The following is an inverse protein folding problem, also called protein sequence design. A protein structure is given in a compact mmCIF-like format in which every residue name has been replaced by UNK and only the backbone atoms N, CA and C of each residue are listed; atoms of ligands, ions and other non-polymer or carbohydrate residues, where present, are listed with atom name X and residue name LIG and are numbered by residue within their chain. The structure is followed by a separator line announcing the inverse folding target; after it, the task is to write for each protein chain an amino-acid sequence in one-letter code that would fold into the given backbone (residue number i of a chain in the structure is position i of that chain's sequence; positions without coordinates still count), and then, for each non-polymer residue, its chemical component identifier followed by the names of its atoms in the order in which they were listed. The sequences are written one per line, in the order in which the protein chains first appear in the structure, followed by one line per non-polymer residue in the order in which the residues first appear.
data_IF_431028019803
#
_entry.id   IF_431028019803
#
_cell.length_a   1.000
_cell.length_b   1.000
_cell.length_c   1.000
_cell.angle_alpha   90.00
_cell.angle_beta   90.00
_cell.angle_gamma   90.00
#
_symmetry.space_group_name_H-M   'P 1'
#
loop_
_entity.id
_entity.type
_entity.pdbx_description
1 polymer ?
#
# COMPACT_ATOMS: atom_id res chain seq x y z
N UNK A 1 -28.82 -36.68 -13.37
CA UNK A 1 -29.35 -35.58 -13.74
C UNK A 1 -28.60 -34.55 -13.36
N UNK A 2 -27.72 -34.50 -14.88
CA UNK A 2 -26.64 -33.42 -14.38
C UNK A 2 -26.93 -32.02 -14.27
N UNK A 3 -26.54 -31.42 -13.67
CA UNK A 3 -26.57 -30.28 -13.17
C UNK A 3 -25.54 -29.57 -13.82
N UNK A 4 -25.68 -28.55 -15.09
CA UNK A 4 -24.64 -28.01 -15.74
C UNK A 4 -24.14 -26.54 -14.60
N UNK A 5 -22.85 -26.56 -15.04
CA UNK A 5 -22.50 -25.56 -14.42
C UNK A 5 -22.69 -24.28 -15.39
N UNK A 6 -22.45 -22.93 -15.10
CA UNK A 6 -22.41 -21.89 -15.81
C UNK A 6 -21.37 -21.71 -16.61
N UNK A 7 -20.81 -22.14 -17.61
CA UNK A 7 -20.06 -21.60 -18.63
C UNK A 7 -20.57 -20.33 -19.62
N UNK A 8 -19.75 -19.08 -18.89
CA UNK A 8 -19.73 -17.67 -18.80
C UNK A 8 -19.35 -17.09 -18.11
N UNK A 9 -18.87 -16.43 -18.43
CA UNK A 9 -16.83 -15.66 -17.68
C UNK A 9 -17.50 -14.77 -16.52
N UNK A 10 -18.39 -14.30 -16.06
CA UNK A 10 -18.92 -14.07 -15.13
C UNK A 10 -19.57 -13.88 -13.70
N UNK A 11 -18.56 -13.92 -12.41
CA UNK A 11 -19.02 -14.13 -10.73
C UNK A 11 -20.29 -13.94 -10.86
N UNK A 12 -21.40 -14.83 -9.97
CA UNK A 12 -22.57 -14.20 -9.61
C UNK A 12 -22.81 -13.38 -9.40
N UNK A 13 -22.46 -12.68 -8.68
CA UNK A 13 -22.40 -11.45 -8.18
C UNK A 13 -21.91 -10.61 -8.77
N UNK A 14 -21.21 -10.77 -9.74
CA UNK A 14 -20.54 -9.78 -10.53
C UNK A 14 -21.55 -8.68 -11.65
N UNK A 15 -21.71 -7.44 -11.48
CA UNK A 15 -22.63 -6.25 -11.87
C UNK A 15 -21.47 -5.49 -13.07
N UNK A 16 -22.13 -6.09 -14.07
CA UNK A 16 -21.35 -5.58 -15.61
C UNK A 16 -22.07 -4.94 -16.27
N UNK A 17 -21.23 -3.55 -16.64
CA UNK A 17 -21.89 -2.43 -17.52
C UNK A 17 -21.69 -2.49 -19.02
N UNK A 18 -22.63 -2.23 -19.74
CA UNK A 18 -22.79 -1.86 -21.12
C UNK A 18 -21.91 -1.07 -21.97
N UNK A 19 -20.65 -1.41 -22.72
CA UNK A 19 -19.70 -0.34 -23.34
C UNK A 19 -20.32 0.38 -23.97
N UNK A 20 -21.36 0.96 -24.70
CA UNK A 20 -22.17 1.49 -25.28
C UNK A 20 -23.40 2.68 -24.68
N UNK A 21 -23.43 2.10 -23.65
CA UNK A 21 -24.12 3.49 -22.72
C UNK A 21 -24.06 3.33 -21.32
N UNK A 22 -23.53 2.83 -20.97
CA UNK A 22 -22.85 2.36 -19.40
C UNK A 22 -23.86 2.30 -18.24
N UNK A 23 -24.80 1.53 -19.03
CA UNK A 23 -25.87 0.64 -17.97
C UNK A 23 -25.67 -0.60 -17.31
N UNK A 24 -25.48 -0.49 -15.77
CA UNK A 24 -24.85 -1.33 -15.03
C UNK A 24 -26.21 -2.61 -14.91
N UNK A 25 -25.70 -3.85 -14.99
CA UNK A 25 -26.91 -5.20 -14.54
C UNK A 25 -26.62 -5.30 -12.87
N UNK A 26 -27.45 -4.84 -12.13
CA UNK A 26 -27.80 -5.58 -10.88
C UNK A 26 -28.12 -7.47 -10.77
N UNK A 27 -27.32 -7.70 -10.54
CA UNK A 27 -28.19 -9.48 -10.05
C UNK A 27 -29.38 -9.43 -8.67
N UNK A 28 -29.01 -8.30 -7.79
CA UNK A 28 -30.12 -8.33 -6.71
C UNK A 28 -31.39 -7.38 -7.29
N UNK A 29 -31.06 -6.97 -8.42
CA UNK A 29 -32.28 -6.29 -8.87
C UNK A 29 -33.22 -7.16 -9.96
N UNK A 30 -32.01 -7.90 -10.88
CA UNK A 30 -32.68 -8.30 -12.08
C UNK A 30 -33.10 -7.08 -13.20
N UNK A 31 -34.49 -7.55 -13.90
CA UNK A 31 -34.71 -6.48 -14.75
C UNK A 31 -35.83 -6.59 -14.80
N UNK A 32 -37.20 -6.62 -13.78
CA UNK A 32 -38.66 -6.68 -13.71
C UNK A 32 -39.41 -6.17 -15.10
N UNK A 33 -38.80 -5.26 -15.68
CA UNK A 33 -39.13 -4.79 -17.07
C UNK A 33 -39.43 -5.77 -18.14
N UNK A 34 -38.28 -6.73 -18.09
CA UNK A 34 -37.97 -7.90 -19.02
C UNK A 34 -38.32 -9.11 -18.90
N UNK A 35 -39.12 -9.74 -17.36
CA UNK A 35 -39.50 -10.77 -16.41
C UNK A 35 -37.89 -11.44 -15.98
N UNK A 36 -37.35 -10.65 -15.41
CA UNK A 36 -36.01 -10.98 -14.98
C UNK A 36 -35.83 -10.93 -13.53
N UNK A 37 -35.99 -12.09 -12.82
CA UNK A 37 -36.06 -11.93 -11.45
C UNK A 37 -34.63 -11.56 -10.19
N UNK A 38 -34.79 -10.72 -9.59
CA UNK A 38 -34.20 -10.75 -8.71
C UNK A 38 -33.64 -12.04 -8.12
N UNK A 39 -31.86 -12.15 -8.06
CA UNK A 39 -31.11 -12.91 -7.84
C UNK A 39 -30.19 -13.37 -9.03
N UNK A 40 -31.21 -13.26 -10.73
CA UNK A 40 -30.43 -13.68 -11.28
C UNK A 40 -29.06 -13.15 -11.73
N UNK A 41 -28.00 -14.11 -11.81
CA UNK A 41 -26.89 -13.44 -12.33
C UNK A 41 -26.99 -13.23 -13.56
N UNK A 42 -26.11 -12.51 -14.07
CA UNK A 42 -25.34 -12.06 -15.55
C UNK A 42 -25.53 -13.17 -16.27
N UNK A 43 -24.27 -14.02 -15.93
CA UNK A 43 -24.46 -15.27 -16.94
C UNK A 43 -25.66 -16.73 -16.96
N UNK A 44 -26.21 -16.21 -16.09
CA UNK A 44 -27.90 -16.55 -16.26
C UNK A 44 -29.04 -16.09 -16.94
N UNK A 45 -28.87 -14.84 -17.51
CA UNK A 45 -29.30 -14.00 -18.31
C UNK A 45 -29.95 -14.93 -19.66
N UNK A 46 -31.14 -14.50 -20.19
CA UNK A 46 -31.55 -15.56 -21.54
C UNK A 46 -31.01 -14.57 -22.74
N UNK A 47 -30.61 -15.85 -23.78
CA UNK A 47 -29.96 -15.39 -25.06
C UNK A 47 -30.60 -13.94 -25.71
N UNK A 48 -31.83 -13.76 -25.37
CA UNK A 48 -32.64 -12.66 -26.24
C UNK A 48 -32.17 -11.14 -25.27
N UNK A 49 -32.14 -11.02 -24.02
CA UNK A 49 -32.17 -10.17 -23.00
C UNK A 49 -30.84 -9.15 -23.53
N UNK A 50 -31.22 -7.78 -23.62
CA UNK A 50 -30.61 -6.72 -23.84
C UNK A 50 -30.49 -5.54 -23.29
N UNK A 51 -29.56 -5.04 -23.39
CA UNK A 51 -29.76 -3.67 -22.74
C UNK A 51 -30.71 -2.86 -22.07
N UNK A 52 -31.30 -2.92 -21.36
CA UNK A 52 -32.29 -1.63 -20.66
C UNK A 52 -32.16 0.03 -21.27
N UNK A 53 -30.63 0.10 -21.23
CA UNK A 53 -30.32 1.65 -21.63
C UNK A 53 -30.24 1.71 -23.03
N UNK A 54 -30.29 1.14 -24.06
CA UNK A 54 -29.72 1.45 -25.58
C UNK A 54 -29.82 0.15 -26.19
N UNK A 55 -30.36 -1.31 -26.09
CA UNK A 55 -30.95 -2.18 -26.58
C UNK A 55 -29.93 -2.92 -27.44
N UNK A 56 -28.48 -2.62 -26.74
CA UNK A 56 -27.70 -3.84 -27.46
C UNK A 56 -27.27 -5.20 -26.78
N UNK A 57 -26.45 -5.83 -27.57
CA UNK A 57 -26.80 -7.47 -26.74
C UNK A 57 -25.72 -7.59 -25.46
N UNK A 58 -26.23 -8.74 -24.79
CA UNK A 58 -25.16 -9.29 -23.79
C UNK A 58 -23.85 -9.47 -23.68
N UNK A 59 -23.23 -9.58 -24.82
CA UNK A 59 -21.53 -9.65 -24.98
C UNK A 59 -20.86 -7.99 -25.04
N UNK A 60 -22.16 -6.93 -25.40
CA UNK A 60 -21.55 -5.76 -25.61
C UNK A 60 -21.14 -5.28 -23.99
N UNK A 61 -21.50 -5.66 -22.61
CA UNK A 61 -21.53 -5.53 -21.15
C UNK A 61 -20.24 -6.16 -20.94
N UNK A 62 -18.97 -5.18 -20.11
CA UNK A 62 -18.12 -5.86 -19.57
C UNK A 62 -18.32 -5.39 -17.95
N UNK A 63 -16.87 -6.28 -17.56
CA UNK A 63 -17.25 -6.63 -15.88
C UNK A 63 -16.63 -4.34 -15.78
N UNK A 64 -17.52 -3.84 -15.40
CA UNK A 64 -17.48 -2.93 -14.93
C UNK A 64 -17.21 -2.48 -13.20
N UNK A 65 -15.93 -2.76 -12.69
CA UNK A 65 -15.51 -2.54 -11.21
C UNK A 65 -16.44 -1.44 -10.88
N UNK A 66 -17.10 -1.31 -9.70
CA UNK A 66 -18.48 -0.63 -9.74
C UNK A 66 -17.89 1.16 -9.65
N UNK A 67 -19.03 1.88 -10.48
CA UNK A 67 -18.31 3.17 -10.43
C UNK A 67 -18.51 3.75 -8.68
N UNK A 68 -17.81 3.94 -8.19
CA UNK A 68 -17.51 4.51 -6.85
C UNK A 68 -16.66 2.79 -5.89
N UNK A 69 -16.66 2.11 -6.65
CA UNK A 69 -15.50 0.67 -6.13
C UNK A 69 -14.66 1.48 -5.35
N UNK A 70 -13.94 1.30 -4.22
CA UNK A 70 -12.65 1.82 -3.82
C UNK A 70 -11.44 1.63 -4.47
N UNK A 71 -11.06 2.35 -5.76
CA UNK A 71 -9.70 2.39 -6.24
C UNK A 71 -8.72 1.71 -5.60
N UNK A 72 -8.67 2.38 -4.48
CA UNK A 72 -7.45 1.98 -3.33
C UNK A 72 -7.91 1.00 -3.11
N UNK A 73 -9.27 0.03 -2.64
CA UNK A 73 -9.33 -1.24 -1.70
C UNK A 73 -8.76 -2.37 -2.80
N UNK A 74 -9.34 -1.95 -4.60
CA UNK A 74 -8.68 -2.92 -5.51
C UNK A 74 -6.93 -2.97 -5.50
N UNK A 75 -6.36 -1.84 -5.55
CA UNK A 75 -5.21 -1.69 -5.64
C UNK A 75 -4.18 -2.70 -4.47
N UNK A 76 -4.88 -2.71 -3.10
CA UNK A 76 -4.44 -2.94 -2.11
C UNK A 76 -4.97 -4.44 -1.70
N UNK A 77 -6.18 -4.87 -2.99
CA UNK A 77 -6.42 -6.56 -3.11
C UNK A 77 -5.12 -6.65 -4.24
N UNK A 78 -5.20 -6.51 -4.92
CA UNK A 78 -3.82 -7.20 -5.70
C UNK A 78 -2.44 -7.05 -5.34
N UNK A 79 -2.24 -6.17 -4.46
CA UNK A 79 -1.04 -6.04 -4.02
C UNK A 79 -0.66 -6.90 -2.95
N UNK A 80 -2.10 -6.96 -1.97
CA UNK A 80 -1.94 -8.52 -1.24
C UNK A 80 -2.07 -10.03 -2.09
N UNK A 81 -2.69 -9.76 -3.08
CA UNK A 81 -2.55 -11.09 -4.53
C UNK A 81 -0.90 -11.73 -4.47
N UNK A 82 -0.65 -10.32 -4.66
CA UNK A 82 0.93 -9.95 -5.48
C UNK A 82 1.86 -10.70 -4.21
N UNK A 83 2.33 -10.34 -3.47
CA UNK A 83 3.02 -10.84 -2.37
C UNK A 83 2.03 -12.17 -1.47
N UNK A 84 0.70 -12.50 -1.75
CA UNK A 84 0.58 -14.06 -1.56
C UNK A 84 1.40 -15.13 -2.50
N UNK A 85 1.27 -14.55 -3.56
CA UNK A 85 2.21 -15.56 -4.91
C UNK A 85 3.85 -15.36 -4.49
N UNK A 86 4.21 -14.27 -3.82
CA UNK A 86 5.83 -14.22 -3.96
C UNK A 86 5.76 -15.31 -2.55
N UNK A 87 5.19 -15.18 -1.33
CA UNK A 87 5.21 -16.36 -0.14
C UNK A 87 4.90 -18.02 -1.14
N UNK A 88 4.22 -17.89 -1.56
CA UNK A 88 4.39 -19.30 -1.95
C UNK A 88 5.01 -19.98 -3.00
N UNK A 89 4.81 -18.71 -4.21
CA UNK A 89 6.31 -19.33 -5.17
C UNK A 89 7.83 -19.39 -4.39
N UNK A 90 8.14 -18.55 -3.84
CA UNK A 90 9.65 -17.78 -4.03
C UNK A 90 10.05 -17.83 -2.23
N UNK A 91 9.51 -17.64 -1.85
CA UNK A 91 9.61 -17.45 0.05
C UNK A 91 9.25 -18.95 0.96
N UNK A 92 8.48 -19.34 0.11
CA UNK A 92 7.83 -20.50 1.47
C UNK A 92 8.99 -21.87 1.81
N UNK A 93 9.97 -22.01 1.96
CA UNK A 93 10.77 -22.49 2.10
C UNK A 93 12.27 -21.78 2.66
N UNK A 94 12.37 -20.08 2.49
CA UNK A 94 13.25 -19.43 3.04
C UNK A 94 13.33 -19.20 4.92
N UNK A 95 14.52 -19.27 5.27
CA UNK A 95 14.42 -19.93 7.18
C UNK A 95 14.52 -18.13 7.42
N UNK A 96 14.20 -17.28 6.89
CA UNK A 96 14.17 -15.82 7.41
C UNK A 96 12.11 -15.73 7.19
N UNK A 97 11.64 -16.69 6.72
CA UNK A 97 10.44 -16.09 7.08
C UNK A 97 9.41 -16.88 8.33
N UNK A 98 8.67 -15.95 9.38
CA UNK A 98 7.91 -16.31 9.95
C UNK A 98 7.28 -17.03 9.97
N UNK A 99 6.54 -17.99 9.90
CA UNK A 99 5.42 -19.05 9.89
C UNK A 99 4.18 -19.06 10.70
N UNK A 100 4.15 -18.03 11.73
CA UNK A 100 3.15 -17.22 12.23
C UNK A 100 2.27 -16.30 11.77
N UNK A 101 2.89 -16.18 10.22
CA UNK A 101 2.34 -14.58 9.92
C UNK A 101 1.81 -15.22 8.73
N UNK A 102 1.05 -14.00 7.94
CA UNK A 102 0.71 -14.62 6.67
C UNK A 102 0.89 -12.89 6.09
N UNK A 103 0.50 -13.10 4.69
CA UNK A 103 0.01 -11.71 3.70
C UNK A 103 -0.93 -10.59 4.31
N UNK A 104 -0.87 -9.41 4.97
CA UNK A 104 -1.98 -8.70 5.04
C UNK A 104 -1.64 -7.16 4.63
N UNK A 105 -2.57 -6.62 4.24
CA UNK A 105 -2.41 -5.07 3.91
C UNK A 105 -3.31 -4.47 5.15
N UNK A 106 -2.82 -3.51 5.55
CA UNK A 106 -2.78 -2.76 7.07
C UNK A 106 -3.01 -1.51 6.88
N UNK A 107 -4.06 -0.87 7.08
CA UNK A 107 -4.02 0.84 7.18
C UNK A 107 -4.37 1.78 6.45
N UNK A 108 -4.50 1.22 4.83
CA UNK A 108 -4.41 1.75 3.74
C UNK A 108 -5.41 3.63 3.44
N UNK A 109 -4.34 4.13 3.44
CA UNK A 109 -5.30 5.60 3.24
C UNK A 109 -4.58 6.94 2.46
N UNK A 110 -6.03 7.25 1.95
CA UNK A 110 -4.90 8.51 1.01
C UNK A 110 -3.59 9.27 1.19
N UNK A 111 -2.81 9.79 0.28
CA UNK A 111 -1.38 10.22 0.88
C UNK A 111 -1.02 11.13 -0.35
N UNK A 112 -0.73 12.18 -0.71
CA UNK A 112 -0.38 12.84 -1.87
C UNK A 112 -0.78 12.06 -3.20
N UNK A 113 -0.08 11.85 -4.18
CA UNK A 113 -0.26 11.19 -5.73
C UNK A 113 -0.86 10.03 -5.59
N UNK A 114 -1.04 9.45 -4.15
CA UNK A 114 -1.12 7.81 -4.24
C UNK A 114 -2.21 7.50 -2.60
N UNK A 115 -1.47 6.43 -2.31
CA UNK A 115 -2.32 5.57 -1.07
C UNK A 115 -1.38 4.82 -0.51
N UNK A 116 -1.05 4.89 1.10
CA UNK A 116 -0.04 4.60 1.99
C UNK A 116 -0.45 3.69 3.17
N UNK A 117 0.38 2.42 2.86
CA UNK A 117 -0.53 1.92 4.26
C UNK A 117 0.70 0.95 4.41
N UNK A 118 0.41 -0.21 5.02
CA UNK A 118 1.56 -1.85 5.43
C UNK A 118 1.13 -2.65 4.92
N UNK A 119 2.06 -3.27 4.16
CA UNK A 119 2.29 -4.41 4.21
C UNK A 119 2.84 -5.43 5.15
N UNK A 120 2.30 -6.50 5.71
CA UNK A 120 2.57 -7.62 6.52
C UNK A 120 3.10 -8.79 5.71
N UNK A 121 4.51 -8.94 5.62
CA UNK A 121 4.83 -10.61 5.01
C UNK A 121 5.34 -11.61 5.99
N UNK A 122 5.62 -12.84 5.63
CA UNK A 122 6.34 -13.57 6.82
C UNK A 122 7.62 -13.04 6.73
N UNK A 123 8.37 -12.49 6.06
CA UNK A 123 10.06 -11.44 5.68
C UNK A 123 10.18 -10.60 5.90
N UNK A 124 9.00 -9.45 5.77
CA UNK A 124 9.02 -7.88 6.14
C UNK A 124 7.76 -7.42 7.00
N UNK A 125 8.16 -6.40 7.05
CA UNK A 125 6.88 -4.92 7.76
C UNK A 125 7.46 -4.19 6.18
N UNK A 126 7.00 -3.77 5.98
CA UNK A 126 7.14 -2.26 5.05
C UNK A 126 6.03 -1.19 5.17
N UNK A 127 5.72 0.10 5.24
CA UNK A 127 4.82 1.19 4.83
C UNK A 127 5.02 1.33 3.52
N UNK A 128 4.23 1.04 2.56
CA UNK A 128 3.93 0.98 1.10
C UNK A 128 3.33 2.15 1.07
N UNK A 129 3.72 2.64 -0.31
CA UNK A 129 3.25 4.24 -1.06
C UNK A 129 2.86 3.46 -2.08
N UNK A 130 1.44 3.40 -2.99
CA UNK A 130 0.98 3.12 -4.14
C UNK A 130 0.57 4.07 -4.98
N UNK A 131 1.22 4.59 -5.96
CA UNK A 131 0.76 5.95 -6.77
C UNK A 131 -0.72 5.17 -7.51
N UNK A 132 -1.84 6.80 -7.37
CA UNK A 132 -3.18 6.05 -8.33
C UNK A 132 -2.52 6.03 -9.70
N UNK A 133 -1.53 6.43 -10.23
CA UNK A 133 -1.52 6.53 -11.71
C UNK A 133 -0.23 5.76 -11.92
N UNK A 134 -0.56 4.31 -11.95
CA UNK A 134 1.12 3.84 -12.17
C UNK A 134 2.14 4.32 -13.40
N UNK A 135 1.49 5.44 -13.93
CA UNK A 135 2.56 5.94 -14.99
C UNK A 135 3.53 7.01 -14.49
N UNK A 136 3.26 7.51 -12.88
CA UNK A 136 4.15 8.16 -12.38
C UNK A 136 5.76 7.75 -12.06
N UNK A 137 5.63 6.82 -12.07
CA UNK A 137 6.71 6.01 -11.47
C UNK A 137 7.08 5.20 -12.30
N UNK A 138 6.91 4.42 -13.47
CA UNK A 138 7.11 3.87 -14.91
C UNK A 138 8.37 3.83 -15.35
N UNK A 139 9.27 4.77 -14.82
CA UNK A 139 10.52 5.06 -15.49
C UNK A 139 11.57 4.49 -14.46
N UNK A 140 11.36 4.54 -12.91
CA UNK A 140 11.65 4.02 -12.11
C UNK A 140 12.20 2.43 -12.06
N UNK A 141 13.41 2.03 -11.64
CA UNK A 141 14.02 0.86 -11.57
C UNK A 141 13.67 0.56 -9.90
N UNK A 142 13.91 -0.84 -9.70
CA UNK A 142 13.59 -1.44 -8.72
C UNK A 142 15.36 -1.04 -7.72
N UNK A 143 15.45 -0.72 -6.91
CA UNK A 143 16.24 0.16 -5.62
C UNK A 143 16.38 1.55 -5.67
N UNK A 144 15.83 2.15 -6.75
CA UNK A 144 15.96 3.41 -6.47
C UNK A 144 15.27 4.11 -5.69
N UNK A 145 16.11 5.17 -4.78
CA UNK A 145 15.70 5.81 -3.79
C UNK A 145 15.03 7.51 -4.68
N UNK A 146 14.16 7.49 -3.38
CA UNK A 146 13.42 8.65 -3.76
C UNK A 146 12.92 9.46 -2.61
N UNK A 147 13.48 10.39 -2.38
CA UNK A 147 12.64 11.73 -1.02
C UNK A 147 11.18 11.51 -1.20
N UNK A 148 10.13 11.07 -0.11
CA UNK A 148 8.86 11.98 -0.16
C UNK A 148 8.59 12.59 1.22
N UNK A 149 7.78 13.49 1.39
CA UNK A 149 7.34 13.88 2.52
C UNK A 149 6.00 13.64 2.76
N UNK A 150 6.31 13.25 3.88
CA UNK A 150 5.07 12.37 5.16
C UNK A 150 5.05 13.83 6.07
N UNK A 151 3.52 13.51 6.76
CA UNK A 151 3.31 14.63 8.21
C UNK A 151 4.61 14.42 9.05
N UNK A 152 5.51 13.42 9.24
CA UNK A 152 6.00 13.33 10.05
C UNK A 152 7.24 13.71 9.95
N UNK A 153 7.80 13.97 8.67
CA UNK A 153 8.77 14.41 7.71
C UNK A 153 9.71 13.79 6.69
N UNK A 154 10.37 14.20 5.95
CA UNK A 154 10.94 13.88 4.52
C UNK A 154 11.76 12.17 5.14
N UNK A 155 10.64 11.04 3.79
CA UNK A 155 11.74 10.19 4.57
C UNK A 155 12.11 10.18 3.27
N UNK A 156 13.08 8.46 3.07
CA UNK A 156 14.00 7.87 1.62
C UNK A 156 13.29 6.62 1.72
N UNK A 157 12.39 6.78 0.61
CA UNK A 157 11.86 5.77 0.23
C UNK A 157 12.63 4.98 -0.78
N UNK A 158 12.20 3.21 -0.97
CA UNK A 158 12.54 2.98 -1.87
C UNK A 158 11.78 2.31 -3.06
N UNK A 159 12.09 2.75 -4.61
CA UNK A 159 11.32 1.49 -5.52
C UNK A 159 11.14 0.24 -5.36
N UNK A 160 10.33 -0.77 -5.34
CA UNK A 160 10.06 -1.90 -5.62
C UNK A 160 8.77 -2.36 -6.49
N UNK A 161 9.18 -2.94 -7.64
CA UNK A 161 7.89 -3.42 -9.33
C UNK A 161 7.73 -4.75 -8.36
N UNK A 162 6.09 -5.07 -8.20
CA UNK A 162 5.33 -5.71 -7.92
C UNK A 162 4.27 -6.48 -8.94
N UNK A 163 4.28 -7.28 -9.42
CA UNK A 163 3.22 -8.09 -10.33
C UNK A 163 2.86 -7.00 -11.21
N UNK A 164 1.92 -7.05 -11.47
CA UNK A 164 0.83 -6.04 -12.33
C UNK A 164 0.73 -4.80 -11.15
N UNK A 165 0.73 -4.55 -10.64
CA UNK A 165 0.92 -3.03 -10.34
C UNK A 165 1.96 -1.92 -10.58
N UNK A 166 2.85 -2.41 -11.35
CA UNK A 166 4.03 -1.58 -11.41
C UNK A 166 4.99 -1.38 -10.35
N UNK A 167 5.58 0.23 -10.46
CA UNK A 167 6.87 0.25 -9.22
C UNK A 167 5.80 0.65 -8.09
N UNK A 168 5.79 0.84 -7.03
CA UNK A 168 5.54 0.86 -5.68
C UNK A 168 6.37 1.52 -5.25
N UNK A 169 6.39 2.46 -3.67
CA UNK A 169 7.24 3.48 -3.22
C UNK A 169 7.29 2.85 -1.52
N UNK A 170 8.24 2.06 -1.10
CA UNK A 170 8.82 1.01 0.13
C UNK A 170 9.79 2.44 0.88
N UNK A 171 9.17 2.04 2.94
CA UNK A 171 9.94 2.28 3.82
C UNK A 171 9.97 0.64 4.97
N UNK A 172 10.93 -0.16 5.09
CA UNK A 172 11.32 -0.98 5.92
C UNK A 172 10.75 -0.67 7.29
N UNK A 173 9.83 -1.30 8.08
CA UNK A 173 9.55 -1.09 9.36
C UNK A 173 10.27 -1.62 10.18
N UNK A 174 9.90 -3.26 9.67
CA UNK A 174 10.68 -4.49 10.21
C UNK A 174 11.13 -5.14 9.02
N UNK A 175 12.56 -5.74 9.61
CA UNK A 175 12.99 -6.67 8.57
C UNK A 175 13.35 -8.10 9.29
N UNK A 176 13.15 -8.29 10.32
CA UNK A 176 13.36 -9.64 11.13
C UNK A 176 12.22 -9.70 11.49
N UNK A 177 11.19 -10.94 11.41
CA UNK A 177 9.93 -10.83 11.64
C UNK A 177 9.47 -12.03 12.69
N UNK A 178 10.60 -12.65 12.93
CA UNK A 178 10.60 -13.43 14.14
C UNK A 178 10.56 -12.88 15.80
N UNK A 179 10.61 -11.26 15.40
CA UNK A 179 10.22 -10.43 16.50
C UNK A 179 9.24 -10.56 16.98
N UNK A 180 8.19 -10.79 15.90
CA UNK A 180 6.73 -10.85 16.32
C UNK A 180 6.41 -12.41 16.58
N UNK A 181 5.41 -12.82 17.53
CA UNK A 181 5.29 -13.90 18.35
C UNK A 181 3.64 -14.34 17.23
N UNK A 182 2.99 -13.39 16.93
CA UNK A 182 1.79 -13.50 15.80
C UNK A 182 1.02 -12.66 15.04
N UNK A 183 0.38 -12.85 14.37
CA UNK A 183 -0.25 -11.84 13.44
C UNK A 183 -1.16 -10.41 13.37
N UNK A 184 -1.70 -11.02 15.04
CA UNK A 184 -1.78 -9.73 15.85
C UNK A 184 -0.62 -8.19 16.17
N UNK A 185 0.11 -9.07 16.63
CA UNK A 185 1.29 -8.13 17.13
C UNK A 185 2.31 -7.58 16.06
N UNK A 186 2.07 -8.15 14.91
CA UNK A 186 2.37 -7.78 13.40
C UNK A 186 1.77 -6.60 13.39
N UNK A 187 0.68 -6.70 13.58
CA UNK A 187 -0.76 -6.32 13.29
C UNK A 187 -0.58 -4.47 13.90
N UNK A 188 -0.27 -4.85 15.26
CA UNK A 188 -0.27 -3.73 15.84
C UNK A 188 0.95 -2.91 15.71
N UNK A 189 2.23 -3.40 15.52
CA UNK A 189 3.37 -3.10 14.80
C UNK A 189 3.28 -2.14 13.34
N UNK A 190 2.49 -2.65 12.55
CA UNK A 190 2.29 -2.43 11.42
C UNK A 190 1.04 -0.82 11.64
N UNK A 191 0.42 -0.90 12.06
CA UNK A 191 -0.19 0.29 12.74
C UNK A 191 0.24 1.43 13.48
N UNK A 192 0.86 1.42 14.66
CA UNK A 192 1.73 2.25 15.42
C UNK A 192 3.08 2.78 14.49
N UNK A 193 3.88 2.10 13.71
CA UNK A 193 4.56 2.21 12.55
C UNK A 193 3.98 4.01 11.77
N UNK A 194 2.57 3.02 10.70
CA UNK A 194 1.89 3.83 10.05
C UNK A 194 1.57 5.04 10.26
N UNK A 195 1.22 5.07 11.93
CA UNK A 195 0.59 6.36 12.77
C UNK A 195 1.90 7.27 12.65
N UNK A 196 2.69 6.28 13.43
CA UNK A 196 4.00 6.94 13.45
C UNK A 196 4.70 8.40 12.11
N UNK A 197 4.43 7.29 11.32
CA UNK A 197 4.94 8.44 9.94
C UNK A 197 4.25 9.29 9.45
N UNK A 198 2.50 9.36 9.81
CA UNK A 198 1.44 10.13 9.62
C UNK A 198 1.38 11.24 10.62
N UNK A 199 2.06 11.15 11.86
CA UNK A 199 1.50 12.26 12.79
C UNK A 199 2.35 13.53 12.12
N UNK A 200 1.76 14.56 12.19
CA UNK A 200 2.36 15.71 11.81
C UNK A 200 3.48 16.33 13.09
N UNK A 201 5.08 16.47 12.08
CA UNK A 201 6.00 16.33 12.69
C UNK A 201 5.73 17.93 13.73
N UNK A 202 5.83 17.78 15.18
CA UNK A 202 6.14 19.18 16.17
C UNK A 202 7.22 19.57 15.49
N UNK A 203 6.72 20.83 14.93
CA UNK A 203 7.74 22.07 14.24
C UNK A 203 8.98 22.28 15.80
N UNK A 204 10.44 21.86 14.85
CA UNK A 204 11.52 22.51 15.86
C UNK A 204 11.28 24.20 16.46
N UNK A 205 11.10 24.09 17.87
CA UNK A 205 10.89 24.75 18.68
C UNK A 205 11.88 26.23 17.63
N UNK A 206 11.84 27.46 17.26
CA UNK A 206 12.34 28.22 16.20
C UNK A 206 13.43 28.35 16.99
N UNK A 207 15.36 27.89 16.50
CA UNK A 207 16.06 28.01 16.71
C UNK A 207 15.95 29.60 17.28
N UNK A 208 16.44 29.91 18.09
CA UNK A 208 16.86 31.24 18.88
C UNK A 208 18.35 31.38 18.93
N UNK A 209 18.62 32.47 17.95
CA UNK A 209 20.01 32.13 17.23
C UNK A 209 20.77 32.04 18.51
N UNK A 210 22.33 31.70 19.85
CA UNK A 210 22.73 32.34 20.68
C UNK A 210 23.18 33.68 20.52
N UNK A 211 22.77 34.65 21.56
CA UNK A 211 23.20 35.93 21.48
C UNK A 211 24.51 36.30 20.61
N UNK A 212 24.35 36.62 19.95
CA UNK A 212 25.79 37.17 19.03
C UNK A 212 27.09 37.51 19.99
N UNK A 213 27.98 36.76 19.62
CA UNK A 213 29.12 37.41 20.82
C UNK A 213 30.11 38.64 20.85
N UNK A 214 29.23 39.81 21.18
CA UNK A 214 29.57 40.93 21.12
C UNK A 214 30.16 41.24 22.50
N UNK A 215 29.57 40.61 23.80
CA UNK A 215 29.90 40.56 24.86
C UNK A 215 30.83 39.26 25.09
N UNK A 216 31.68 39.53 24.49
CA UNK A 216 32.64 38.27 25.52
C UNK A 216 33.65 39.12 26.78
N UNK A 217 34.16 38.60 27.71
CA UNK A 217 34.33 38.72 28.67
C UNK A 217 36.03 38.38 28.12
N UNK A 218 37.08 39.20 29.07
CA UNK A 218 38.36 38.76 28.17
C UNK A 218 39.13 37.36 28.34
N UNK A 219 40.14 36.87 28.12
CA UNK A 219 40.23 35.54 27.86
C UNK A 219 41.29 34.85 29.48
N UNK A 220 40.87 34.41 30.16
CA UNK A 220 41.69 34.11 30.99
C UNK A 220 43.00 33.43 30.34
N UNK A 221 44.05 33.66 31.06
CA UNK A 221 45.76 33.22 30.52
C UNK A 221 45.39 31.62 30.70
N UNK A 222 46.30 30.87 29.85
CA UNK A 222 46.26 29.56 29.12
C UNK A 222 47.77 29.17 30.12
N UNK A 223 47.49 28.71 31.27
CA UNK A 223 48.21 28.04 31.58
C UNK A 223 49.41 26.85 30.47
N UNK A 224 50.40 26.64 30.07
CA UNK A 224 51.13 25.94 29.22
C UNK A 224 51.71 24.64 29.82
N UNK A 225 51.21 23.68 28.94
CA UNK A 225 51.77 22.11 29.36
C UNK A 225 52.86 21.63 29.48
N UNK A 226 54.02 22.74 29.14
CA UNK A 226 55.80 22.80 29.61
C UNK A 226 55.95 23.01 30.81
N UNK A 227 55.19 23.06 32.09
CA UNK A 227 55.30 23.21 33.72
C UNK A 227 55.83 21.62 34.42
N UNK A 228 55.14 20.32 33.88
CA UNK A 228 54.69 19.75 34.22
C UNK A 228 55.57 18.29 34.26
N UNK A 229 56.92 18.19 33.57
CA UNK A 229 58.28 17.40 34.10
C UNK A 229 59.76 18.30 34.65
N UNK A 230 59.35 18.46 35.45
CA UNK A 230 60.30 18.78 36.34
C UNK A 230 60.76 18.29 37.40
N UNK A 231 61.01 17.53 38.02
CA UNK A 231 61.98 16.69 38.82
C UNK A 231 62.14 15.29 39.28
N UNK A 232 62.80 14.93 38.94
CA UNK A 232 63.82 13.39 39.24
C UNK A 232 64.79 13.14 38.49
N UNK A 233 66.28 13.32 39.00
CA UNK A 233 66.83 12.94 40.85
C UNK A 233 68.28 13.22 40.84
N UNK A 234 68.31 12.95 42.05
CA UNK A 234 70.02 13.28 42.25
C UNK A 234 70.87 14.29 42.39
#
# INVERSE_FOLDING_TARGET
MTSGAPEAGFAADARPSCGACGAVYDPAAGDPGREVPPGTPFGGLPDYWRCPGCGGPQHGFTVVAPPGGDAMAARVAALTASYRLIAERDMADVPICNAALAVEAVGFRAHGPGWIGCVIAPWFLNAVLIPRDPALWADRRDGDKTEIALPSGAYRFTAARVGVLGTLAVIPLASAMNVFVDQGEARAAAVLGLDHLMREAEQPAPRTDPPSASDADPPKPALSRRSLFGRARR
#
